data_IF_106788618996
#
_entry.id   IF_106788618996
#
_cell.length_a   1.000
_cell.length_b   1.000
_cell.length_c   1.000
_cell.angle_alpha   90.00
_cell.angle_beta   90.00
_cell.angle_gamma   90.00
#
_symmetry.space_group_name_H-M   'P 1'
#
loop_
_entity.id
_entity.type
_entity.pdbx_description
1 polymer ?
#
# COMPACT_ATOMS: atom_id res chain seq x y z
N UNK A 1 -1.43 -57.26 -15.62
CA UNK A 1 -1.62 -56.73 -14.67
C UNK A 1 0.32 -55.83 -14.28
N UNK A 2 1.49 -56.97 -14.04
CA UNK A 2 2.66 -56.82 -13.66
C UNK A 2 3.45 -55.33 -14.71
N UNK A 3 3.00 -55.80 -16.16
CA UNK A 3 3.13 -54.85 -16.87
C UNK A 3 2.74 -52.78 -17.00
N UNK A 4 1.60 -52.96 -16.39
CA UNK A 4 0.45 -51.67 -16.19
C UNK A 4 1.39 -51.11 -15.04
N UNK A 5 1.77 -51.65 -13.92
CA UNK A 5 2.07 -51.59 -12.63
C UNK A 5 3.44 -51.18 -12.88
N UNK A 6 4.48 -51.68 -14.07
CA UNK A 6 5.86 -51.33 -14.34
C UNK A 6 5.79 -49.74 -14.39
N UNK A 7 4.71 -49.66 -15.72
CA UNK A 7 4.58 -48.24 -16.08
C UNK A 7 4.17 -47.11 -15.23
N UNK A 8 3.22 -47.47 -14.31
CA UNK A 8 2.79 -45.90 -13.63
C UNK A 8 3.27 -46.28 -12.59
N UNK A 9 4.24 -46.92 -11.94
CA UNK A 9 5.68 -46.67 -11.38
C UNK A 9 6.93 -45.80 -11.82
N UNK A 10 7.03 -46.34 -12.99
CA UNK A 10 8.09 -45.56 -13.84
C UNK A 10 7.66 -43.84 -13.99
N UNK A 11 6.03 -43.92 -14.47
CA UNK A 11 5.77 -42.56 -14.56
C UNK A 11 5.96 -41.90 -13.43
N UNK A 12 5.45 -42.17 -12.20
CA UNK A 12 5.25 -41.46 -10.82
C UNK A 12 6.94 -41.07 -10.41
N UNK A 13 7.71 -42.07 -10.93
CA UNK A 13 9.27 -41.73 -10.33
C UNK A 13 9.86 -40.69 -11.14
N UNK A 14 9.40 -40.68 -12.95
CA UNK A 14 10.22 -39.67 -13.75
C UNK A 14 9.32 -38.09 -13.44
N UNK A 15 7.93 -38.03 -12.85
CA UNK A 15 7.26 -37.24 -12.63
C UNK A 15 7.70 -36.56 -10.91
N UNK A 16 8.02 -37.37 -10.06
CA UNK A 16 8.66 -36.98 -9.14
C UNK A 16 10.10 -36.58 -9.25
N UNK A 17 10.88 -36.93 -10.22
CA UNK A 17 12.47 -36.34 -10.53
C UNK A 17 12.19 -34.92 -11.40
N UNK A 18 11.33 -35.33 -12.00
CA UNK A 18 10.92 -33.80 -13.26
C UNK A 18 10.68 -32.49 -11.93
N UNK A 19 9.72 -32.64 -11.11
CA UNK A 19 9.69 -31.43 -9.97
C UNK A 19 10.57 -31.02 -8.97
N UNK A 20 11.56 -32.23 -8.28
CA UNK A 20 12.67 -32.19 -7.74
C UNK A 20 13.35 -31.49 -8.61
N UNK A 21 13.78 -31.61 -9.96
CA UNK A 21 14.71 -30.60 -10.77
C UNK A 21 14.07 -29.51 -11.00
N UNK A 22 12.47 -29.19 -10.87
CA UNK A 22 12.22 -27.81 -11.50
C UNK A 22 12.26 -27.34 -10.00
N UNK A 23 12.22 -27.84 -8.91
CA UNK A 23 11.98 -27.25 -7.43
C UNK A 23 13.64 -26.50 -7.06
N UNK A 24 14.59 -26.91 -7.93
CA UNK A 24 16.24 -26.59 -8.08
C UNK A 24 16.42 -25.37 -9.06
N UNK A 25 15.74 -25.60 -9.86
CA UNK A 25 15.74 -24.40 -11.25
C UNK A 25 14.86 -23.31 -11.40
N UNK A 26 13.43 -23.66 -10.53
CA UNK A 26 12.75 -21.91 -10.72
C UNK A 26 12.85 -20.92 -9.33
N UNK A 27 13.83 -20.99 -9.10
CA UNK A 27 13.95 -19.90 -8.37
C UNK A 27 14.95 -19.00 -9.36
N UNK A 28 16.05 -19.48 -9.68
CA UNK A 28 17.27 -18.79 -10.51
C UNK A 28 16.78 -18.37 -11.79
N UNK A 29 15.48 -18.94 -12.42
CA UNK A 29 14.63 -18.93 -13.86
C UNK A 29 13.43 -17.89 -13.47
N UNK A 30 13.31 -17.71 -12.23
CA UNK A 30 12.17 -16.70 -12.05
C UNK A 30 12.79 -15.60 -11.75
N UNK A 31 14.15 -15.02 -11.06
CA UNK A 31 14.80 -14.49 -11.06
C UNK A 31 15.64 -14.17 -13.09
N UNK A 32 15.78 -14.70 -13.42
CA UNK A 32 16.29 -14.86 -14.39
C UNK A 32 15.20 -13.71 -15.51
N UNK A 33 13.77 -14.53 -15.77
CA UNK A 33 12.51 -13.79 -16.15
C UNK A 33 12.80 -12.76 -15.81
N UNK A 34 12.45 -12.65 -14.36
CA UNK A 34 11.93 -11.02 -13.69
C UNK A 34 13.46 -10.23 -14.25
N UNK A 35 14.83 -10.42 -14.76
CA UNK A 35 15.62 -9.85 -15.03
C UNK A 35 16.03 -9.35 -16.68
N UNK A 36 15.82 -10.21 -17.43
CA UNK A 36 16.04 -10.68 -18.59
C UNK A 36 14.56 -10.44 -19.22
N UNK A 37 13.47 -10.92 -19.02
CA UNK A 37 12.57 -11.42 -20.39
C UNK A 37 11.57 -9.97 -20.03
N UNK A 38 10.99 -9.51 -18.56
CA UNK A 38 10.85 -8.16 -18.08
C UNK A 38 11.50 -6.86 -18.04
N UNK A 39 12.71 -6.81 -18.69
CA UNK A 39 13.50 -5.70 -18.82
C UNK A 39 12.80 -4.40 -19.14
N UNK A 40 12.07 -4.32 -19.27
CA UNK A 40 11.34 -2.85 -19.26
C UNK A 40 11.73 -2.10 -17.99
N UNK A 41 12.40 -0.75 -17.90
CA UNK A 41 12.16 -0.13 -17.11
C UNK A 41 11.24 0.41 -16.70
N UNK A 42 11.42 -0.22 -14.56
CA UNK A 42 9.96 -0.35 -14.18
C UNK A 42 10.11 1.29 -13.82
N UNK A 43 10.65 2.11 -14.09
CA UNK A 43 10.47 3.84 -13.69
C UNK A 43 10.84 4.43 -14.55
N UNK A 44 10.65 5.24 -15.07
CA UNK A 44 11.25 6.58 -16.64
C UNK A 44 12.14 6.72 -15.94
N UNK A 45 13.50 7.36 -16.37
CA UNK A 45 14.19 8.11 -16.04
C UNK A 45 13.91 9.61 -15.29
N UNK A 46 12.97 10.33 -16.07
CA UNK A 46 12.81 11.26 -14.88
C UNK A 46 12.05 11.36 -13.30
N UNK A 47 11.22 9.63 -13.06
CA UNK A 47 11.30 9.42 -12.19
C UNK A 47 12.36 8.59 -11.14
N UNK A 48 13.43 8.41 -11.73
CA UNK A 48 14.10 7.95 -10.98
C UNK A 48 15.23 9.02 -10.59
N UNK A 49 15.02 9.84 -11.28
CA UNK A 49 15.98 11.58 -11.06
C UNK A 49 15.50 12.02 -9.86
N UNK A 50 13.76 12.29 -9.98
CA UNK A 50 13.09 12.58 -8.90
C UNK A 50 13.54 11.95 -7.93
N UNK A 51 13.13 10.52 -7.57
CA UNK A 51 13.40 9.58 -6.54
C UNK A 51 15.44 10.12 -5.96
N UNK A 52 16.02 10.12 -6.67
CA UNK A 52 17.28 10.10 -6.67
C UNK A 52 18.29 8.83 -6.38
N UNK A 53 17.41 8.07 -7.54
CA UNK A 53 18.16 6.80 -7.73
C UNK A 53 18.77 6.39 -8.86
N UNK A 54 19.82 6.13 -9.30
CA UNK A 54 20.27 5.44 -10.57
C UNK A 54 19.65 4.53 -11.49
N UNK A 55 19.74 4.38 -12.58
CA UNK A 55 19.56 2.76 -13.64
C UNK A 55 20.17 1.70 -12.76
N UNK A 56 21.03 1.60 -12.37
CA UNK A 56 22.12 0.82 -11.75
C UNK A 56 21.25 0.00 -10.08
N UNK A 57 20.97 1.00 -9.50
CA UNK A 57 20.46 0.76 -8.18
C UNK A 57 18.81 0.62 -8.48
N UNK A 58 17.96 0.62 -9.26
CA UNK A 58 16.79 0.39 -9.85
C UNK A 58 15.70 -0.75 -9.11
N UNK A 59 16.60 -1.95 -9.75
CA UNK A 59 16.42 -2.81 -9.39
C UNK A 59 16.14 -3.46 -7.72
N UNK A 60 17.08 -2.72 -6.96
CA UNK A 60 16.97 -3.03 -5.22
C UNK A 60 15.69 -1.82 -4.89
N UNK A 61 16.17 -0.86 -5.28
CA UNK A 61 15.35 -0.04 -5.12
C UNK A 61 13.58 -0.46 -5.25
N UNK A 62 13.24 -1.42 -6.07
CA UNK A 62 12.06 -1.74 -6.72
C UNK A 62 12.26 -2.90 -5.58
N UNK A 63 12.75 -3.77 -5.31
CA UNK A 63 12.67 -5.30 -4.76
C UNK A 63 12.32 -4.58 -2.84
N UNK A 64 13.00 -3.34 -2.17
CA UNK A 64 12.96 -2.91 -1.32
C UNK A 64 11.76 -2.23 -0.83
N UNK A 65 11.01 -1.78 -2.20
CA UNK A 65 9.49 -0.97 -2.41
C UNK A 65 8.46 -2.14 -2.35
N UNK A 66 8.48 -2.95 -3.23
CA UNK A 66 7.50 -4.00 -3.25
C UNK A 66 7.71 -5.55 -3.52
N UNK A 67 9.07 -6.08 -2.81
CA UNK A 67 8.58 -7.03 -2.28
C UNK A 67 8.91 -7.31 -0.98
N UNK A 68 8.86 -6.52 -0.12
CA UNK A 68 8.88 -6.98 1.32
C UNK A 68 7.07 -8.00 1.62
N UNK A 69 7.70 -8.49 2.77
CA UNK A 69 6.66 -9.08 3.36
C UNK A 69 5.31 -8.65 4.06
N UNK A 70 3.83 -9.25 3.92
CA UNK A 70 3.41 -8.59 5.03
C UNK A 70 3.05 -9.14 6.21
N UNK A 71 2.70 -8.98 7.31
CA UNK A 71 2.00 -9.57 8.26
C UNK A 71 0.78 -9.29 8.59
N UNK A 72 0.03 -10.76 8.79
CA UNK A 72 -0.72 -10.49 9.53
C UNK A 72 -1.50 -9.83 10.45
N UNK A 73 -2.56 -8.65 10.71
CA UNK A 73 -2.69 -7.70 12.02
C UNK A 73 -4.21 -8.42 11.96
N UNK A 74 -4.08 -8.88 13.21
CA UNK A 74 -6.08 -8.74 13.46
C UNK A 74 -6.54 -7.99 13.41
N UNK A 75 -8.12 -7.85 12.61
CA UNK A 75 -9.11 -7.38 11.94
C UNK A 75 -8.56 -6.30 11.03
N UNK A 76 -7.49 -5.98 11.09
CA UNK A 76 -6.64 -4.84 9.78
C UNK A 76 -6.31 -5.73 8.67
N UNK A 77 -6.15 -7.16 8.85
CA UNK A 77 -5.92 -8.13 7.84
C UNK A 77 -4.03 -8.20 7.64
N UNK A 78 -3.39 -7.10 6.81
CA UNK A 78 -2.39 -7.21 6.58
C UNK A 78 -1.89 -5.96 7.10
N UNK A 79 -0.30 -5.85 7.78
CA UNK A 79 0.13 -4.61 7.68
C UNK A 79 1.86 -4.87 7.08
N UNK A 80 2.37 -3.88 7.46
CA UNK A 80 3.71 -3.60 6.78
C UNK A 80 4.73 -4.62 7.64
N UNK A 81 6.04 -5.30 7.31
CA UNK A 81 6.43 -6.67 7.99
C UNK A 81 6.94 -6.10 9.35
N UNK A 82 7.21 -5.84 10.87
CA UNK A 82 7.84 -5.55 11.84
C UNK A 82 8.90 -5.23 11.49
N UNK A 83 9.63 -5.81 10.99
CA UNK A 83 11.20 -4.97 10.98
C UNK A 83 11.67 -5.46 9.49
N UNK A 84 12.34 -4.29 8.93
CA UNK A 84 12.88 -4.21 7.53
C UNK A 84 13.73 -3.40 7.64
N UNK A 85 15.16 -3.26 7.18
CA UNK A 85 16.42 -3.19 7.12
C UNK A 85 16.78 -2.64 6.37
N UNK A 86 17.01 -1.87 5.39
CA UNK A 86 17.65 -1.88 3.98
C UNK A 86 17.74 -0.54 3.50
N UNK A 87 18.43 -0.20 2.28
CA UNK A 87 19.18 1.00 1.69
C UNK A 87 18.33 1.93 1.43
N UNK A 88 17.11 1.54 1.31
CA UNK A 88 16.61 2.78 0.95
C UNK A 88 14.72 2.86 1.59
N UNK A 89 14.55 1.61 1.86
CA UNK A 89 13.18 1.33 2.89
C UNK A 89 13.12 1.22 4.20
N UNK A 90 12.97 1.48 5.09
CA UNK A 90 13.25 0.67 6.65
C UNK A 90 11.83 0.61 7.16
N UNK A 91 11.77 -0.31 7.95
CA UNK A 91 10.09 -0.64 8.71
C UNK A 91 11.08 -1.02 9.79
N UNK A 92 10.38 -0.40 11.35
CA UNK A 92 10.71 -0.22 12.37
C UNK A 92 9.99 -0.94 12.82
N UNK A 93 10.23 -2.05 14.19
CA UNK A 93 8.97 -2.52 15.20
C UNK A 93 8.20 -1.71 15.91
N UNK A 94 7.12 -1.15 15.99
CA UNK A 94 6.10 -0.35 16.43
C UNK A 94 6.16 0.84 16.35
N UNK A 95 7.31 1.33 15.06
CA UNK A 95 7.01 3.42 15.09
C UNK A 95 6.74 2.82 13.24
N UNK A 96 6.12 1.97 12.19
CA UNK A 96 6.13 2.10 11.63
C UNK A 96 7.51 2.01 10.07
N UNK A 97 7.28 2.88 9.13
CA UNK A 97 8.51 3.32 8.51
C UNK A 97 8.93 4.14 8.94
N UNK A 98 10.33 3.82 8.85
CA UNK A 98 11.52 4.74 9.81
C UNK A 98 11.26 6.36 9.54
N UNK A 99 11.31 7.09 10.53
CA UNK A 99 11.52 8.83 10.35
C UNK A 99 12.34 8.53 11.76
N UNK A 100 13.29 9.56 11.50
CA UNK A 100 14.75 9.90 12.65
C UNK A 100 13.72 11.32 13.61
N UNK A 101 13.57 9.84 14.54
CA UNK A 101 13.18 11.12 15.87
C UNK A 101 13.74 11.04 16.95
N UNK A 102 14.00 12.21 17.73
CA UNK A 102 14.79 12.31 18.93
C UNK A 102 14.09 11.12 20.13
N UNK A 103 15.11 10.76 21.06
CA UNK A 103 14.96 9.54 22.23
C UNK A 103 13.78 10.08 22.94
N UNK A 104 13.29 11.15 23.33
CA UNK A 104 12.30 11.06 23.98
C UNK A 104 11.36 12.49 23.17
N UNK A 105 10.19 12.52 23.40
CA UNK A 105 9.41 12.94 22.55
C UNK A 105 7.95 13.47 23.50
N UNK A 106 7.85 14.97 23.21
CA UNK A 106 7.22 15.94 24.18
C UNK A 106 5.99 15.59 23.58
N UNK A 107 5.94 15.65 22.21
CA UNK A 107 4.57 15.53 21.86
C UNK A 107 4.95 14.60 20.31
N UNK A 108 3.60 13.54 20.26
CA UNK A 108 4.05 12.96 18.94
C UNK A 108 2.94 12.57 18.05
N UNK A 109 3.61 12.67 16.99
CA UNK A 109 2.45 12.92 15.35
C UNK A 109 2.32 11.51 14.81
N UNK A 110 0.83 11.10 14.46
CA UNK A 110 0.84 9.43 13.60
C UNK A 110 -0.18 9.89 12.93
N UNK A 111 0.43 8.89 11.80
CA UNK A 111 0.04 9.36 10.60
C UNK A 111 -0.47 7.99 10.02
N UNK A 112 -1.61 7.53 9.68
CA UNK A 112 -2.41 6.89 9.38
C UNK A 112 -2.93 7.07 7.51
N UNK A 113 -2.61 5.75 6.93
CA UNK A 113 -2.79 5.84 5.73
C UNK A 113 -2.77 4.81 4.78
N UNK A 114 -3.17 5.23 3.26
CA UNK A 114 -2.72 4.03 2.26
C UNK A 114 -0.61 4.17 1.71
N UNK A 115 -0.35 3.49 0.87
CA UNK A 115 0.90 3.49 0.15
C UNK A 115 1.77 4.66 0.20
N UNK A 116 0.44 5.70 -0.46
CA UNK A 116 1.09 7.07 -0.57
C UNK A 116 1.29 7.37 0.64
N UNK A 117 0.53 7.31 2.23
CA UNK A 117 1.28 7.92 3.28
C UNK A 117 2.68 7.02 3.60
N UNK A 118 2.63 5.70 3.42
CA UNK A 118 4.04 4.53 3.84
C UNK A 118 4.77 5.48 2.75
N UNK A 119 4.27 5.99 1.48
CA UNK A 119 5.51 6.52 0.90
C UNK A 119 6.30 5.34 0.10
N UNK A 120 5.23 4.38 -1.06
CA UNK A 120 5.82 3.58 -1.77
C UNK A 120 6.82 4.66 -3.03
N UNK A 121 7.56 3.55 -3.74
CA UNK A 121 8.65 4.48 -4.78
C UNK A 121 9.54 5.53 -3.79
N UNK A 122 9.90 5.88 -2.53
CA UNK A 122 10.13 6.95 -2.28
C UNK A 122 11.28 6.48 -1.36
N UNK A 123 12.30 7.16 -0.61
CA UNK A 123 13.33 6.93 0.47
C UNK A 123 12.45 7.74 1.64
N UNK A 124 13.25 6.97 2.37
CA UNK A 124 12.31 7.39 3.89
C UNK A 124 12.47 8.39 3.98
N UNK A 125 13.52 9.44 3.96
CA UNK A 125 13.35 10.86 4.25
C UNK A 125 12.40 11.51 3.08
N UNK A 126 12.13 10.85 2.08
CA UNK A 126 11.15 11.25 1.22
C UNK A 126 9.44 11.03 1.00
N UNK A 127 9.35 10.70 2.59
CA UNK A 127 7.70 10.51 2.41
C UNK A 127 7.16 11.84 3.01
N UNK A 128 5.67 11.69 3.03
CA UNK A 128 4.95 12.70 3.82
C UNK A 128 5.31 13.09 5.01
N UNK A 129 4.70 12.37 5.78
CA UNK A 129 5.54 12.11 7.35
C UNK A 129 6.85 12.55 7.67
N UNK A 130 7.93 11.91 7.16
CA UNK A 130 8.87 12.26 7.17
C UNK A 130 9.27 13.65 6.43
N UNK A 131 8.89 14.47 5.49
CA UNK A 131 8.82 15.89 5.40
C UNK A 131 8.01 16.91 6.59
N UNK A 132 7.08 16.42 6.87
CA UNK A 132 5.93 16.97 7.95
C UNK A 132 6.80 17.41 9.29
N UNK A 133 7.96 16.10 9.56
CA UNK A 133 8.96 15.90 10.51
C UNK A 133 9.81 17.18 10.73
N UNK A 134 10.56 17.23 9.12
CA UNK A 134 11.62 18.61 8.94
C UNK A 134 10.70 20.19 8.98
N UNK A 135 9.56 19.97 8.53
CA UNK A 135 8.68 21.11 8.75
C UNK A 135 8.72 21.64 10.69
N UNK A 136 8.33 20.24 11.18
CA UNK A 136 8.03 20.57 12.75
C UNK A 136 9.44 20.95 13.39
N UNK A 137 10.67 20.62 12.76
CA UNK A 137 12.07 20.85 13.16
C UNK A 137 12.09 22.32 13.08
N UNK A 138 12.16 22.68 11.84
CA UNK A 138 12.37 23.91 11.19
C UNK A 138 11.53 25.03 12.39
N UNK A 139 10.21 24.80 12.71
CA UNK A 139 9.18 25.53 13.17
C UNK A 139 9.13 25.73 14.42
N UNK A 140 9.71 24.69 14.88
CA UNK A 140 9.69 24.08 16.56
C UNK A 140 11.21 23.81 17.10
N UNK A 141 12.36 24.09 16.84
CA UNK A 141 13.68 23.81 16.65
C UNK A 141 13.81 23.27 18.50
N UNK A 142 13.18 24.07 19.13
CA UNK A 142 13.57 23.39 21.01
C UNK A 142 12.44 22.77 21.42
N UNK A 143 11.09 21.81 20.70
CA UNK A 143 10.60 20.49 20.74
C UNK A 143 10.67 19.67 20.75
N UNK A 144 11.00 18.54 21.34
CA UNK A 144 11.41 17.16 21.12
C UNK A 144 10.05 16.77 20.44
N UNK A 145 9.80 16.98 19.03
CA UNK A 145 8.28 16.45 18.44
C UNK A 145 8.88 14.56 18.07
N UNK A 146 7.82 13.53 17.71
CA UNK A 146 8.03 12.22 17.33
C UNK A 146 6.95 12.31 16.46
N UNK A 147 7.69 11.83 15.11
CA UNK A 147 6.80 11.81 13.88
C UNK A 147 6.59 10.41 13.67
N UNK A 148 5.33 9.59 13.59
CA UNK A 148 5.63 8.33 13.07
C UNK A 148 4.56 7.64 12.11
N UNK A 149 5.13 6.83 11.30
CA UNK A 149 3.97 6.61 9.63
C UNK A 149 3.55 5.19 9.64
N UNK A 150 2.46 5.19 9.92
CA UNK A 150 1.74 3.74 10.13
C UNK A 150 1.03 4.02 8.80
N UNK A 151 0.99 4.38 7.63
CA UNK A 151 0.74 3.78 6.13
C UNK A 151 0.88 2.28 6.05
N UNK A 152 0.02 2.04 5.14
CA UNK A 152 0.18 0.52 4.64
C UNK A 152 -0.28 0.67 2.72
N UNK A 153 0.06 -0.43 2.18
CA UNK A 153 -0.13 -1.08 1.65
C UNK A 153 -1.88 -1.04 0.78
N UNK A 154 -2.22 -0.35 0.02
CA UNK A 154 -3.91 -0.07 0.09
C UNK A 154 -5.29 -0.41 1.04
N UNK A 155 -4.31 0.17 1.98
CA UNK A 155 -5.25 0.60 3.43
C UNK A 155 -6.62 1.76 2.91
N UNK A 156 -7.21 1.24 3.33
CA UNK A 156 -8.70 2.23 3.55
C UNK A 156 -8.98 3.04 4.79
N UNK A 157 -9.80 3.76 4.81
CA UNK A 157 -10.69 4.51 6.11
C UNK A 157 -11.42 3.35 7.01
N UNK A 158 -11.25 2.10 6.81
CA UNK A 158 -11.88 0.96 7.76
C UNK A 158 -10.26 0.46 8.56
N UNK A 159 -9.78 0.26 7.42
CA UNK A 159 -7.96 -0.45 7.84
C UNK A 159 -7.29 0.13 8.86
N UNK A 160 -7.63 1.52 8.38
CA UNK A 160 -6.89 2.70 9.17
C UNK A 160 -7.68 2.89 10.78
N UNK A 161 -8.76 2.87 10.82
CA UNK A 161 -9.76 3.14 12.24
C UNK A 161 -9.16 2.01 13.27
N UNK A 162 -9.29 0.80 12.45
CA UNK A 162 -8.59 -0.62 13.04
C UNK A 162 -7.40 -0.42 13.84
N UNK A 163 -6.25 0.11 12.80
CA UNK A 163 -4.99 -0.01 13.57
C UNK A 163 -4.92 1.36 14.65
N UNK A 164 -5.63 2.09 14.71
CA UNK A 164 -6.02 3.16 15.13
C UNK A 164 -6.76 2.72 16.66
N UNK A 165 -7.16 2.16 16.80
CA UNK A 165 -7.80 1.80 17.79
C UNK A 165 -6.83 0.46 18.66
N UNK A 166 -6.22 -0.08 17.61
CA UNK A 166 -5.33 -1.24 18.04
C UNK A 166 -3.83 -0.87 18.74
N UNK A 167 -3.58 0.62 18.38
CA UNK A 167 -2.97 1.78 19.05
C UNK A 167 -2.88 2.37 20.02
N UNK A 168 -4.76 2.76 19.90
CA UNK A 168 -4.61 2.63 21.48
C UNK A 168 -4.77 2.41 22.69
N UNK A 169 -5.10 0.74 22.07
CA UNK A 169 -5.35 -0.47 23.21
C UNK A 169 -4.33 -0.56 23.47
N UNK A 170 -2.87 -0.37 22.66
CA UNK A 170 -1.54 -0.89 23.37
C UNK A 170 -0.69 0.67 24.18
N UNK A 171 -1.45 1.46 24.15
CA UNK A 171 -1.41 2.77 24.82
C UNK A 171 -0.41 3.39 23.78
N UNK A 172 -0.12 3.28 23.05
CA UNK A 172 0.73 4.14 22.28
C UNK A 172 0.61 5.55 21.59
N UNK A 173 -0.36 5.86 21.82
CA UNK A 173 -1.51 7.11 22.04
C UNK A 173 -1.76 8.09 23.01
N UNK A 174 -1.17 8.70 23.28
CA UNK A 174 -1.67 9.56 24.73
C UNK A 174 -2.69 11.30 24.64
N UNK A 175 -3.06 11.40 25.22
CA UNK A 175 -3.70 12.63 25.50
C UNK A 175 -3.17 13.99 25.40
N UNK A 176 -3.83 15.00 24.25
CA UNK A 176 -3.19 15.66 23.60
C UNK A 176 -1.88 15.83 22.42
N UNK A 177 -1.59 14.26 21.67
CA UNK A 177 -1.06 13.79 20.74
C UNK A 177 -1.90 13.92 19.42
N UNK A 178 -1.13 14.44 18.66
CA UNK A 178 -1.65 14.58 17.05
C UNK A 178 -2.08 13.28 16.37
N UNK A 179 -3.21 12.81 15.62
CA UNK A 179 -3.43 11.61 14.87
C UNK A 179 -3.45 12.07 13.47
N UNK A 180 -3.15 12.31 12.23
CA UNK A 180 -3.63 12.25 10.86
C UNK A 180 -4.04 10.96 10.28
N UNK A 181 -5.00 10.80 9.32
CA UNK A 181 -5.69 10.03 8.80
C UNK A 181 -5.26 10.85 7.32
N UNK A 182 -4.69 10.26 5.76
CA UNK A 182 -4.65 10.50 4.76
C UNK A 182 -5.26 9.57 4.04
N UNK A 183 -6.75 9.81 3.53
CA UNK A 183 -7.73 9.13 2.58
C UNK A 183 -7.72 9.78 1.20
N UNK A 184 -8.22 8.51 0.43
CA UNK A 184 -8.11 9.32 -0.69
C UNK A 184 -8.78 8.08 -1.62
N UNK A 185 -7.81 7.61 -2.70
CA UNK A 185 -8.10 6.55 -3.51
C UNK A 185 -8.52 5.43 -3.17
N UNK A 186 -7.99 4.71 -2.46
CA UNK A 186 -7.84 3.60 -1.66
C UNK A 186 -9.76 3.16 -1.02
N UNK A 187 -10.08 4.46 -1.33
CA UNK A 187 -11.63 4.04 -0.49
C UNK A 187 -12.64 2.97 -1.28
N UNK A 188 -12.77 1.91 -0.54
CA UNK A 188 -13.29 0.89 -1.40
C UNK A 188 -15.24 0.73 -0.64
N UNK A 189 -14.98 0.95 0.22
CA UNK A 189 -16.86 1.04 0.44
C UNK A 189 -16.41 -0.37 1.19
N UNK A 190 -15.57 -0.70 2.22
CA UNK A 190 -15.42 -1.95 3.33
C UNK A 190 -15.63 -2.99 2.70
N UNK A 191 -15.43 -3.20 0.99
CA UNK A 191 -15.47 -4.71 0.82
C UNK A 191 -14.24 -5.35 0.45
N UNK A 192 -13.79 -6.12 0.74
CA UNK A 192 -12.80 -6.93 0.65
C UNK A 192 -11.58 -6.53 0.21
N UNK A 193 -10.60 -5.99 0.88
CA UNK A 193 -8.92 -6.25 0.42
C UNK A 193 -8.41 -7.37 -0.03
N UNK A 194 -7.93 -7.43 -0.76
CA UNK A 194 -7.08 -7.90 -1.80
C UNK A 194 -6.43 -9.14 -0.69
N UNK A 195 -6.46 -9.09 0.36
CA UNK A 195 -5.99 -10.29 1.31
C UNK A 195 -7.20 -11.05 2.28
N UNK A 196 -8.30 -9.84 2.39
CA UNK A 196 -9.21 -10.92 2.98
C UNK A 196 -10.28 -11.46 2.06
N UNK A 197 -10.00 -11.33 0.25
CA UNK A 197 -10.66 -12.66 -0.27
C UNK A 197 -9.74 -13.62 -0.31
N UNK A 198 -7.70 -13.87 -0.03
CA UNK A 198 -7.53 -14.45 0.22
C UNK A 198 -8.20 -15.38 1.01
N UNK A 199 -8.09 -14.36 2.10
CA UNK A 199 -8.11 -15.25 3.46
C UNK A 199 -9.71 -16.18 3.82
N UNK A 200 -11.02 -15.05 3.32
CA UNK A 200 -12.24 -16.13 2.84
C UNK A 200 -11.89 -17.33 1.95
N UNK A 201 -11.34 -17.32 0.79
CA UNK A 201 -10.53 -18.34 -0.01
C UNK A 201 -10.08 -19.32 1.29
N UNK A 202 -9.06 -19.32 2.01
CA UNK A 202 -8.55 -20.04 2.82
C UNK A 202 -9.13 -20.53 3.73
N UNK A 203 -10.41 -19.54 4.31
CA UNK A 203 -11.05 -20.34 4.92
C UNK A 203 -12.59 -20.86 4.53
N UNK A 204 -12.84 -20.52 3.29
CA UNK A 204 -13.49 -21.21 2.58
C UNK A 204 -12.80 -23.09 2.31
N UNK A 205 -11.65 -22.97 1.93
CA UNK A 205 -10.77 -23.97 1.73
C UNK A 205 -10.58 -25.05 2.89
N UNK A 206 -10.39 -24.47 4.30
CA UNK A 206 -10.49 -25.08 5.25
C UNK A 206 -12.15 -25.88 5.78
N UNK A 207 -13.15 -25.15 5.47
CA UNK A 207 -14.26 -25.59 5.54
C UNK A 207 -14.72 -26.82 4.59
N UNK A 208 -14.11 -26.52 3.20
CA UNK A 208 -14.28 -27.18 2.11
C UNK A 208 -13.04 -28.90 2.90
N UNK A 209 -12.13 -28.49 3.36
CA UNK A 209 -11.56 -29.26 4.00
C UNK A 209 -12.22 -30.33 4.92
N UNK A 210 -12.86 -29.27 5.65
CA UNK A 210 -14.20 -30.50 6.82
C UNK A 210 -14.86 -31.42 6.53
N UNK A 211 -15.50 -30.61 4.92
CA UNK A 211 -16.19 -31.70 4.48
C UNK A 211 -15.35 -32.59 3.36
N UNK A 212 -14.59 -32.57 2.89
CA UNK A 212 -13.68 -33.25 1.33
C UNK A 212 -12.44 -33.37 2.01
N UNK A 213 -11.55 -33.74 2.93
CA UNK A 213 -10.10 -33.69 2.62
C UNK A 213 -8.99 -34.47 2.38
N UNK A 214 -9.87 -34.91 0.83
CA UNK A 214 -8.99 -35.93 -0.14
C UNK A 214 -8.85 -34.88 -1.27
N UNK A 215 -10.21 -33.56 -1.71
CA UNK A 215 -9.97 -33.12 -2.67
C UNK A 215 -9.23 -32.14 -2.25
N UNK A 216 -9.24 -31.20 -1.50
CA UNK A 216 -8.64 -30.29 -0.60
C UNK A 216 -6.76 -30.36 -0.52
N UNK A 217 -6.94 -31.88 0.03
CA UNK A 217 -4.87 -31.90 -0.35
C UNK A 217 -4.67 -32.07 -1.23
N UNK A 218 -5.04 -32.84 -2.19
CA UNK A 218 -5.04 -33.20 -3.70
C UNK A 218 -4.95 -31.91 -4.41
N UNK A 219 -5.28 -31.00 -4.31
CA UNK A 219 -5.80 -29.50 -5.11
C UNK A 219 -4.52 -28.56 -4.31
N UNK A 220 -4.31 -28.64 -3.43
CA UNK A 220 -3.51 -28.40 -2.30
C UNK A 220 -1.81 -28.48 -3.09
N UNK A 221 -2.03 -29.71 -2.96
CA UNK A 221 -0.46 -30.87 -3.42
C UNK A 221 -0.08 -30.27 -4.92
N UNK A 222 -0.93 -30.63 -5.68
CA UNK A 222 -1.14 -30.03 -7.03
C UNK A 222 -0.72 -28.50 -7.53
N UNK A 223 -1.53 -27.82 -6.56
CA UNK A 223 -0.61 -26.32 -6.54
C UNK A 223 -0.01 -26.04 -6.48
N UNK A 224 0.94 -27.10 -4.82
CA UNK A 224 2.54 -26.76 -4.43
C UNK A 224 3.64 -27.05 -5.79
N UNK A 225 2.95 -27.94 -6.94
CA UNK A 225 3.84 -28.46 -7.55
C UNK A 225 4.72 -27.68 -8.62
N UNK A 226 5.78 -27.58 -8.75
CA UNK A 226 7.45 -26.72 -9.41
C UNK A 226 6.79 -26.85 -10.96
N UNK A 227 6.18 -27.72 -11.94
CA UNK A 227 5.51 -27.91 -12.73
C UNK A 227 3.99 -26.96 -12.80
N UNK A 228 3.53 -27.17 -12.05
CA UNK A 228 2.08 -26.52 -12.24
C UNK A 228 2.68 -24.66 -11.59
N UNK A 229 3.08 -24.13 -11.03
CA UNK A 229 4.21 -22.72 -10.66
C UNK A 229 4.71 -22.62 -12.33
N UNK A 230 5.48 -23.44 -12.71
CA UNK A 230 6.05 -23.20 -13.92
C UNK A 230 5.24 -23.21 -15.37
N UNK A 231 4.05 -24.02 -15.62
CA UNK A 231 3.11 -23.69 -16.09
C UNK A 231 1.68 -22.35 -15.75
N UNK A 232 1.89 -22.04 -14.80
CA UNK A 232 1.27 -20.40 -14.51
C UNK A 232 1.85 -19.26 -14.50
N UNK A 233 3.42 -19.71 -14.55
CA UNK A 233 4.27 -18.55 -15.19
C UNK A 233 4.07 -18.67 -16.83
N UNK A 234 4.23 -19.46 -17.44
CA UNK A 234 3.76 -19.43 -18.66
C UNK A 234 2.67 -18.97 -19.38
N UNK A 235 1.83 -18.91 -19.11
CA UNK A 235 0.51 -18.28 -18.68
C UNK A 235 0.20 -17.17 -18.58
N UNK A 236 0.97 -16.88 -17.42
CA UNK A 236 1.26 -15.33 -17.32
C UNK A 236 2.19 -14.57 -18.51
N UNK A 237 3.08 -15.46 -19.10
CA UNK A 237 3.90 -14.68 -20.35
C UNK A 237 2.91 -14.90 -21.60
N UNK A 238 2.27 -15.69 -22.05
CA UNK A 238 1.73 -15.73 -23.20
C UNK A 238 0.31 -15.53 -23.24
N UNK A 239 -0.52 -15.00 -21.80
CA UNK A 239 -1.56 -14.09 -21.53
C UNK A 239 -0.99 -12.88 -22.10
N UNK A 240 -1.16 -12.59 -23.61
CA UNK A 240 -1.38 -11.22 -23.82
C UNK A 240 -1.93 -10.24 -22.95
N UNK A 241 -1.10 -8.95 -21.92
CA UNK A 241 -1.79 -8.50 -20.93
C UNK A 241 -2.34 -7.02 -21.63
N UNK A 242 -3.99 -7.94 -21.92
CA UNK A 242 -4.74 -7.16 -22.08
C UNK A 242 -5.16 -6.33 -20.52
N UNK A 243 -4.63 -5.61 -20.40
CA UNK A 243 -4.92 -4.81 -19.03
C UNK A 243 -6.18 -4.19 -19.52
N UNK A 244 -7.64 -5.21 -19.24
CA UNK A 244 -8.85 -3.95 -19.50
C UNK A 244 -8.66 -3.31 -17.38
N UNK A 245 -8.46 -2.05 -18.21
CA UNK A 245 -8.69 -1.04 -17.39
C UNK A 245 -10.37 -1.20 -17.22
N UNK A 246 -11.00 -1.70 -16.18
CA UNK A 246 -12.07 -2.06 -15.37
C UNK A 246 -12.37 -0.79 -15.75
N UNK A 247 -13.31 0.17 -16.64
CA UNK A 247 -13.58 1.73 -16.99
C UNK A 247 -15.23 1.97 -16.11
N UNK A 248 -15.45 0.58 -15.76
CA UNK A 248 -17.17 0.53 -15.61
C UNK A 248 -17.12 1.43 -14.64
N UNK A 249 -18.04 2.18 -14.70
CA UNK A 249 -18.54 3.43 -13.84
C UNK A 249 -19.26 2.36 -12.20
N UNK A 250 -18.89 3.08 -11.07
CA UNK A 250 -19.03 2.52 -9.75
C UNK A 250 -20.54 2.70 -10.11
N UNK A 251 -21.04 1.49 -9.67
CA UNK A 251 -22.67 1.17 -9.79
C UNK A 251 -23.25 1.87 -8.36
N UNK A 252 -24.51 2.60 -8.07
CA UNK A 252 -24.90 2.99 -7.59
C UNK A 252 -25.08 2.73 -5.68
N UNK A 253 -24.88 1.40 -5.57
CA UNK A 253 -24.98 0.58 -4.44
C UNK A 253 -23.61 0.55 -4.24
N UNK A 254 -22.48 0.85 -4.85
CA UNK A 254 -21.17 0.30 -4.58
C UNK A 254 -20.66 1.88 -3.84
N UNK A 255 -21.51 3.20 -4.80
CA UNK A 255 -21.35 4.45 -4.77
C UNK A 255 -21.76 4.92 -3.41
N UNK A 256 -23.00 4.35 -2.98
CA UNK A 256 -23.65 4.30 -1.42
C UNK A 256 -22.96 4.04 -0.41
N UNK A 257 -22.51 2.69 -0.63
CA UNK A 257 -21.34 2.01 0.62
C UNK A 257 -20.26 2.96 0.54
N UNK A 258 -19.36 2.96 -0.05
CA UNK A 258 -18.06 4.01 -0.61
C UNK A 258 -18.64 5.61 0.52
N UNK A 259 -19.45 6.22 0.00
CA UNK A 259 -20.08 7.62 0.66
C UNK A 259 -20.29 6.62 2.48
N UNK A 260 -21.02 5.98 2.45
CA UNK A 260 -21.63 6.05 4.03
C UNK A 260 -21.02 5.21 4.78
N UNK A 261 -19.20 4.64 4.41
CA UNK A 261 -18.72 3.81 4.80
C UNK A 261 -17.60 5.07 5.56
N UNK A 262 -17.15 5.61 4.29
CA UNK A 262 -15.90 6.78 4.89
C UNK A 262 -16.51 8.10 5.69
N UNK A 263 -17.83 8.12 5.46
CA UNK A 263 -18.32 8.91 6.39
C UNK A 263 -18.51 8.47 7.74
N UNK A 264 -19.18 7.26 8.36
CA UNK A 264 -19.09 6.94 9.23
C UNK A 264 -17.36 6.37 10.03
N UNK A 265 -16.76 6.45 9.46
CA UNK A 265 -15.44 5.79 9.87
C UNK A 265 -15.01 7.32 9.99
N UNK A 266 -14.80 8.48 9.40
CA UNK A 266 -14.82 9.59 9.94
C UNK A 266 -15.49 10.51 11.03
N UNK A 267 -16.50 10.29 11.66
CA UNK A 267 -17.57 10.05 12.70
C UNK A 267 -16.92 9.04 13.48
N UNK A 268 -16.57 7.85 13.35
CA UNK A 268 -16.33 6.97 14.47
C UNK A 268 -14.63 7.55 15.27
N UNK A 269 -13.54 8.17 14.38
CA UNK A 269 -12.11 8.72 14.52
C UNK A 269 -12.87 10.00 15.30
N UNK A 270 -13.46 10.84 15.09
CA UNK A 270 -14.04 12.37 15.56
C UNK A 270 -14.41 11.81 17.12
N UNK A 271 -15.14 10.40 17.01
CA UNK A 271 -15.44 10.35 18.50
C UNK A 271 -14.49 9.88 19.42
N UNK A 272 -14.13 9.01 19.00
CA UNK A 272 -12.87 8.08 20.10
C UNK A 272 -11.98 9.79 20.05
N UNK A 273 -11.68 10.47 19.22
CA UNK A 273 -10.37 11.74 19.73
C UNK A 273 -11.25 12.43 20.60
N UNK A 274 -12.39 12.76 20.35
CA UNK A 274 -12.86 14.07 21.16
C UNK A 274 -12.41 13.27 22.82
N UNK A 275 -13.06 12.07 23.02
CA UNK A 275 -13.72 11.46 24.23
C UNK A 275 -12.16 10.84 24.69
N UNK A 276 -10.98 11.16 23.78
CA UNK A 276 -9.87 10.56 24.51
C UNK A 276 -8.57 11.80 24.32
N UNK A 277 -9.53 12.95 23.81
CA UNK A 277 -8.40 14.40 24.05
C UNK A 277 -7.53 13.78 22.59
N UNK A 278 -7.03 13.13 22.03
CA UNK A 278 -6.46 13.33 21.03
C UNK A 278 -7.00 14.22 19.89
N UNK A 279 -5.89 14.90 19.17
CA UNK A 279 -6.06 16.11 18.34
C UNK A 279 -6.41 15.52 16.83
N UNK A 280 -7.69 15.44 16.35
CA UNK A 280 -7.44 14.37 15.04
C UNK A 280 -7.64 14.91 13.48
N UNK A 281 -7.43 14.62 12.83
CA UNK A 281 -7.28 15.00 11.44
C UNK A 281 -7.20 14.59 10.31
N UNK A 282 -8.34 14.55 9.26
CA UNK A 282 -8.68 13.51 8.07
C UNK A 282 -8.76 14.82 7.21
N UNK A 283 -7.93 14.12 6.11
CA UNK A 283 -7.58 15.01 5.13
C UNK A 283 -7.72 14.05 3.88
N UNK A 284 -8.48 14.57 3.08
CA UNK A 284 -8.36 14.27 1.79
C UNK A 284 -7.44 14.86 0.61
N UNK A 285 -6.58 13.51 0.18
CA UNK A 285 -5.26 13.84 -0.97
C UNK A 285 -5.82 14.05 -2.13
N UNK A 286 -4.82 14.55 -2.75
CA UNK A 286 -4.84 14.25 -4.31
C UNK A 286 -4.95 13.12 -5.06
N UNK A 287 -5.74 13.13 -5.34
CA UNK A 287 -5.88 11.94 -6.72
C UNK A 287 -5.01 11.80 -7.49
N UNK A 288 -3.89 10.86 -8.10
CA UNK A 288 -3.51 10.24 -9.10
C UNK A 288 -4.51 10.15 -10.33
N UNK A 289 -4.59 10.49 -11.76
CA UNK A 289 -5.35 10.53 -12.44
C UNK A 289 -6.33 11.84 -12.74
N UNK A 290 -6.71 12.56 -11.35
CA UNK A 290 -7.58 13.30 -11.55
C UNK A 290 -7.25 14.69 -11.36
N UNK A 291 -6.12 14.42 -10.09
CA UNK A 291 -5.63 16.53 -9.95
C UNK A 291 -4.29 15.99 -10.01
N UNK A 292 -3.96 15.39 -10.90
CA UNK A 292 -2.34 15.24 -10.78
C UNK A 292 -1.74 13.94 -11.50
N UNK A 293 -1.06 13.89 -12.80
CA UNK A 293 -1.03 13.08 -14.05
C UNK A 293 0.88 12.63 -14.63
N UNK A 294 1.04 11.35 -14.36
CA UNK A 294 1.75 10.94 -14.80
C UNK A 294 2.91 11.40 -15.95
N UNK A 295 1.93 11.27 -16.88
CA UNK A 295 1.86 11.64 -18.28
C UNK A 295 1.77 12.90 -18.64
N UNK A 296 2.40 13.63 -18.39
CA UNK A 296 2.28 15.15 -19.00
C UNK A 296 2.60 15.56 -20.40
N UNK A 297 3.43 14.95 -20.76
CA UNK A 297 3.40 14.41 -22.40
C UNK A 297 2.88 13.85 -23.89
N UNK A 298 1.79 13.33 -23.05
CA UNK A 298 1.08 12.33 -23.80
C UNK A 298 -0.29 12.73 -24.23
N UNK A 299 -0.29 14.05 -23.82
CA UNK A 299 -1.29 14.84 -25.38
C UNK A 299 -2.04 15.76 -24.52
N UNK A 300 -2.26 16.60 -24.64
CA UNK A 300 -3.03 17.62 -24.14
C UNK A 300 -4.28 17.86 -23.53
N UNK A 301 -4.40 16.51 -23.49
CA UNK A 301 -5.56 15.79 -22.92
C UNK A 301 -5.57 14.86 -21.77
N UNK A 302 -5.27 15.22 -20.89
CA UNK A 302 -4.57 14.00 -19.73
C UNK A 302 -5.76 12.84 -19.90
N UNK A 303 -5.54 11.90 -19.73
CA UNK A 303 -6.99 11.01 -19.66
C UNK A 303 -7.38 10.82 -17.87
N UNK A 304 -8.37 11.14 -17.42
CA UNK A 304 -8.80 11.58 -16.19
C UNK A 304 -9.24 9.71 -15.96
N UNK A 305 -9.11 9.65 -14.45
CA UNK A 305 -9.96 8.42 -14.25
C UNK A 305 -11.22 8.22 -13.63
N UNK A 306 -12.31 8.05 -14.62
CA UNK A 306 -13.93 8.26 -14.41
C UNK A 306 -14.25 7.75 -12.69
N UNK A 307 -13.69 6.59 -12.58
CA UNK A 307 -13.42 5.60 -11.27
C UNK A 307 -12.72 6.42 -10.58
N UNK A 308 -11.78 7.15 -10.35
CA UNK A 308 -11.07 7.99 -9.33
C UNK A 308 -11.84 9.13 -9.31
N UNK A 309 -12.45 10.42 -10.20
CA UNK A 309 -13.03 11.29 -10.12
C UNK A 309 -14.43 10.74 -9.71
N UNK A 310 -14.89 9.96 -10.01
CA UNK A 310 -16.41 9.50 -8.78
C UNK A 310 -15.94 9.06 -7.37
N UNK A 311 -14.95 8.75 -7.47
CA UNK A 311 -14.18 8.61 -6.16
C UNK A 311 -14.10 9.49 -5.01
N UNK A 312 -13.65 10.81 -5.58
CA UNK A 312 -13.33 11.56 -4.73
C UNK A 312 -14.24 12.49 -4.91
N UNK A 313 -15.20 12.50 -5.68
CA UNK A 313 -16.66 13.47 -5.86
C UNK A 313 -17.93 12.77 -4.36
N UNK A 314 -17.60 11.52 -4.15
CA UNK A 314 -18.24 10.86 -3.37
C UNK A 314 -17.73 11.16 -1.77
N UNK A 315 -16.59 11.66 -1.75
CA UNK A 315 -15.51 11.68 -0.65
C UNK A 315 -15.44 13.61 -0.02
N UNK A 316 -15.45 14.35 -1.08
CA UNK A 316 -14.86 15.65 -1.18
C UNK A 316 -16.22 16.57 -0.22
N UNK A 317 -17.54 16.28 -0.25
CA UNK A 317 -18.13 16.71 0.88
C UNK A 317 -18.89 16.16 2.13
N UNK A 318 -17.68 15.25 2.62
CA UNK A 318 -17.45 14.63 3.97
C UNK A 318 -17.34 15.64 5.12
N UNK A 319 -18.18 15.66 6.31
CA UNK A 319 -17.97 16.07 6.82
C UNK A 319 -16.68 15.85 8.06
N UNK A 320 -16.21 17.29 8.50
CA UNK A 320 -14.50 17.10 9.34
C UNK A 320 -13.35 16.69 8.57
N UNK A 321 -13.60 16.27 7.57
CA UNK A 321 -12.13 16.22 6.41
C UNK A 321 -11.62 17.28 6.15
N UNK A 322 -10.70 17.44 5.49
CA UNK A 322 -9.41 18.66 5.08
C UNK A 322 -9.52 18.37 3.77
N UNK A 323 -10.16 19.38 2.75
CA UNK A 323 -9.75 18.65 1.53
C UNK A 323 -8.78 19.22 1.00
N UNK A 324 -7.62 19.00 0.57
CA UNK A 324 -5.97 19.14 0.26
C UNK A 324 -6.09 18.39 -1.06
N UNK A 325 -6.93 17.88 -1.81
CA UNK A 325 -6.79 17.46 -3.14
C UNK A 325 -6.08 18.57 -4.05
N UNK A 326 -6.36 19.66 -4.07
CA UNK A 326 -6.10 21.01 -5.18
C UNK A 326 -4.24 21.37 -4.39
N UNK A 327 -3.59 20.95 -3.50
CA UNK A 327 -2.48 21.50 -2.97
C UNK A 327 -1.40 21.05 -3.97
N UNK A 328 -1.50 19.83 -4.97
CA UNK A 328 -0.57 20.16 -5.87
C UNK A 328 -1.15 20.39 -7.50
N UNK A 329 -0.60 22.02 -7.20
CA UNK A 329 -1.13 22.57 -8.38
C UNK A 329 0.58 22.64 -9.75
N UNK A 330 0.07 22.44 -11.40
CA UNK A 330 0.76 22.28 -12.17
C UNK A 330 1.81 21.98 -12.44
N UNK A 331 2.63 22.81 -11.28
CA UNK A 331 4.33 23.19 -11.62
C UNK A 331 5.43 21.76 -11.50
N UNK A 332 4.77 20.80 -10.60
CA UNK A 332 5.87 19.57 -10.10
C UNK A 332 6.11 19.02 -11.02
N UNK A 333 6.92 18.32 -11.74
CA UNK A 333 7.76 17.85 -12.59
C UNK A 333 8.68 16.83 -11.96
N UNK A 334 8.87 15.32 -12.12
CA UNK A 334 7.26 14.97 -11.99
C UNK A 334 6.74 15.09 -10.93
N UNK A 335 5.21 14.97 -11.12
CA UNK A 335 4.35 14.86 -9.74
C UNK A 335 4.15 14.01 -8.93
N UNK A 336 3.94 12.64 -10.67
CA UNK A 336 4.10 10.98 -9.56
C UNK A 336 5.10 10.37 -10.40
N UNK A 337 6.00 9.20 -9.56
CA UNK A 337 7.25 8.62 -9.73
C UNK A 337 6.53 7.46 -10.83
N UNK A 338 5.34 6.82 -10.71
CA UNK A 338 4.68 5.79 -10.91
C UNK A 338 3.05 6.40 -11.39
N UNK A 339 2.28 5.31 -12.35
CA UNK A 339 0.49 5.47 -12.02
C UNK A 339 -0.11 6.33 -11.01
N UNK A 340 0.84 5.65 -10.00
CA UNK A 340 0.10 5.36 -8.62
C UNK A 340 0.16 6.58 -7.94
N UNK A 341 1.99 6.84 -7.13
CA UNK A 341 2.30 7.40 -6.28
C UNK A 341 3.20 8.18 -6.48
N UNK A 342 2.86 9.65 -5.62
CA UNK A 342 4.07 10.57 -5.40
C UNK A 342 5.05 10.67 -5.68
N UNK A 343 5.78 12.31 -6.45
CA UNK A 343 7.10 12.27 -6.08
C UNK A 343 7.69 12.93 -4.93
N UNK A 344 9.01 12.91 -4.74
CA UNK A 344 9.40 13.56 -3.47
C UNK A 344 8.91 14.90 -3.18
N UNK A 345 9.13 15.44 -4.85
CA UNK A 345 8.40 17.02 -4.67
C UNK A 345 6.95 17.09 -4.47
N UNK A 346 6.19 16.60 -4.93
CA UNK A 346 4.89 16.26 -4.26
C UNK A 346 4.26 16.24 -2.65
N UNK A 347 5.05 15.11 -2.43
CA UNK A 347 5.02 14.63 -0.91
C UNK A 347 5.35 15.55 -0.02
N UNK A 348 6.49 16.60 -0.18
CA UNK A 348 6.62 17.84 0.43
C UNK A 348 5.87 19.07 0.35
N UNK A 349 4.99 18.75 -0.57
CA UNK A 349 4.12 19.98 -0.79
C UNK A 349 2.99 19.26 0.03
N UNK A 350 2.37 18.32 -0.18
CA UNK A 350 0.79 17.94 0.37
C UNK A 350 1.41 18.05 2.24
N UNK A 351 2.67 17.23 2.86
CA UNK A 351 2.95 17.72 3.70
C UNK A 351 3.27 19.11 4.64
N UNK A 352 3.15 20.20 3.76
CA UNK A 352 3.34 21.50 3.40
C UNK A 352 1.82 21.56 3.79
N UNK A 353 1.14 21.60 3.07
CA UNK A 353 -0.50 21.73 3.14
C UNK A 353 -0.94 21.25 4.65
N UNK A 354 -0.80 20.02 4.82
CA UNK A 354 -0.88 19.74 6.34
C UNK A 354 -0.50 20.43 7.18
N UNK A 355 0.96 20.77 7.51
CA UNK A 355 1.53 21.34 8.36
C UNK A 355 0.98 22.73 8.51
N UNK A 356 0.33 23.73 7.17
CA UNK A 356 -0.19 24.88 7.53
C UNK A 356 -1.74 25.24 7.65
N UNK A 357 -2.32 23.86 7.67
CA UNK A 357 -3.39 23.45 8.34
C UNK A 357 -3.75 23.40 9.95
N UNK A 358 -2.75 22.46 10.38
CA UNK A 358 -2.38 21.95 11.99
C UNK A 358 -1.85 22.92 12.82
N UNK A 359 -1.27 23.81 12.49
CA UNK A 359 0.35 24.99 12.86
C UNK A 359 0.05 25.14 14.30
N UNK A 360 -1.15 26.05 14.01
CA UNK A 360 -1.96 27.05 15.25
C UNK A 360 -2.51 26.20 16.53
N UNK A 361 -2.76 24.49 15.79
CA UNK A 361 -3.16 23.49 16.97
C UNK A 361 -2.25 23.55 17.75
N UNK A 362 -0.51 23.22 17.10
CA UNK A 362 0.71 22.73 17.69
C UNK A 362 1.03 23.74 18.15
N UNK A 363 0.70 25.05 18.43
CA UNK A 363 1.30 26.52 18.87
C UNK A 363 0.36 26.89 20.37
N UNK A 364 -0.55 25.48 20.68
CA UNK A 364 -1.34 25.43 22.15
C UNK A 364 -1.08 24.88 22.69
#
# INVERSE_FOLDING_TARGET
MKKIFIRISSFLVIFFIINLLLSIILEPINKFIRIKVLNKPVYKEESLKAIGISRNEESTFYDETWNRTFRYVQFAEHYESETFDQTYVNVTKNEGRKIINPKKCSKNFYFYGSSLTFGYNVKDQNTIPSYFKNLLDLDFSKANYCVYNFGSASYFSTQENILFQTHILNNKINEGDFVFFINGKSENGNKKSRVSSDLEGLFNGLNARMLDEFKFSFLFFWDSLPTTKLYNIFKKIFKKNTVKINNDPINEIKKNEIKSVFQKNVLIRKAICNNLKFNCFTFLQPFPNVHVFYNKDISNNPTISQLDLERYDLLKDTKYIFDISNSLTSNVTPALVDPDHYSPASNKIIAKSIFNIVKEQIEK
#
